data_IF_059265420295
#
_entry.id   IF_059265420295
#
_cell.length_a   1.000
_cell.length_b   1.000
_cell.length_c   1.000
_cell.angle_alpha   90.00
_cell.angle_beta   90.00
_cell.angle_gamma   90.00
#
_symmetry.space_group_name_H-M   'P 1'
#
loop_
_entity.id
_entity.type
_entity.pdbx_description
1 polymer ?
#
# COMPACT_ATOMS: atom_id res chain seq x y z
N UNK A 1 37.37 32.48 -38.45
CA UNK A 1 35.84 32.31 -38.81
C UNK A 1 35.49 30.72 -38.18
N UNK A 2 35.56 30.49 -36.81
CA UNK A 2 34.70 29.76 -36.14
C UNK A 2 34.08 28.89 -36.58
N UNK A 3 33.53 27.71 -36.02
CA UNK A 3 31.97 26.53 -36.24
C UNK A 3 32.95 25.32 -36.80
N UNK A 4 32.72 24.00 -36.02
CA UNK A 4 31.68 23.82 -35.03
C UNK A 4 32.22 22.39 -34.65
N UNK A 5 31.59 21.90 -33.10
CA UNK A 5 32.22 20.96 -32.51
C UNK A 5 30.69 20.48 -32.16
N UNK A 6 30.76 19.10 -31.74
CA UNK A 6 29.62 18.38 -30.97
C UNK A 6 28.80 17.30 -31.75
N UNK A 7 28.97 16.10 -31.85
CA UNK A 7 28.88 15.64 -30.75
C UNK A 7 27.46 14.70 -30.44
N UNK A 8 27.31 13.72 -31.25
CA UNK A 8 26.52 12.98 -31.35
C UNK A 8 25.93 11.93 -29.80
N UNK A 9 24.88 12.51 -29.81
CA UNK A 9 23.89 11.31 -28.83
C UNK A 9 24.44 9.96 -28.19
N UNK A 10 24.15 10.44 -27.15
CA UNK A 10 24.51 9.21 -26.12
C UNK A 10 23.64 9.23 -24.37
N UNK A 11 22.27 10.28 -25.01
CA UNK A 11 21.50 9.55 -23.25
C UNK A 11 21.10 7.93 -23.37
N UNK A 12 21.88 7.24 -22.78
CA UNK A 12 21.48 6.04 -21.85
C UNK A 12 20.75 6.77 -20.44
N UNK A 13 19.56 6.97 -20.63
CA UNK A 13 18.55 6.44 -19.44
C UNK A 13 18.78 5.51 -18.90
N UNK A 14 19.64 4.98 -17.71
CA UNK A 14 19.78 4.33 -16.81
C UNK A 14 18.86 4.18 -16.14
N UNK A 15 17.63 3.54 -16.51
CA UNK A 15 16.36 3.16 -15.99
C UNK A 15 16.82 2.40 -14.32
N UNK A 16 17.34 3.13 -13.33
CA UNK A 16 17.81 2.84 -12.29
C UNK A 16 16.74 1.84 -11.10
N UNK A 17 16.41 0.95 -11.71
CA UNK A 17 15.56 -0.40 -11.03
C UNK A 17 16.09 -0.17 -9.56
N UNK A 18 14.93 -0.20 -9.09
CA UNK A 18 15.18 -0.64 -7.41
C UNK A 18 15.45 -2.23 -7.08
N UNK A 19 16.92 -2.52 -6.94
CA UNK A 19 17.17 -3.36 -6.84
C UNK A 19 17.04 -3.64 -4.76
N UNK A 20 16.84 -5.06 -4.96
CA UNK A 20 16.32 -5.09 -3.90
C UNK A 20 17.23 -5.66 -2.84
N UNK A 21 17.91 -4.53 -2.36
CA UNK A 21 18.91 -4.20 -1.46
C UNK A 21 18.41 -5.63 0.09
N UNK A 22 19.73 -6.16 0.27
CA UNK A 22 19.48 -7.42 1.32
C UNK A 22 19.47 -6.35 2.72
N UNK A 23 19.69 -5.20 2.69
CA UNK A 23 19.90 -4.60 3.84
C UNK A 23 18.77 -3.62 4.19
N UNK A 24 17.50 -3.54 3.26
CA UNK A 24 16.29 -3.03 3.66
C UNK A 24 15.69 -3.68 4.44
N UNK A 25 14.70 -2.50 5.22
CA UNK A 25 14.30 -2.85 6.53
C UNK A 25 12.44 -3.01 5.29
N UNK A 26 12.47 -4.03 5.41
CA UNK A 26 10.79 -4.23 5.18
C UNK A 26 9.90 -3.45 6.23
N UNK A 27 9.03 -3.23 6.79
CA UNK A 27 7.83 -3.12 7.77
C UNK A 27 6.54 -3.97 7.24
N UNK A 28 6.86 -5.03 7.91
CA UNK A 28 5.21 -5.67 8.11
C UNK A 28 4.14 -5.29 8.96
N UNK A 29 3.28 -4.37 9.05
CA UNK A 29 2.79 -3.40 9.93
C UNK A 29 1.40 -4.68 9.73
N UNK A 30 0.90 -5.91 10.24
CA UNK A 30 -0.54 -6.76 10.70
C UNK A 30 -0.34 -5.90 12.20
N UNK A 31 -1.16 -4.85 12.30
CA UNK A 31 -1.60 -3.97 13.66
C UNK A 31 -2.75 -4.83 14.08
N UNK A 32 -3.48 -6.01 13.43
CA UNK A 32 -4.04 -6.37 13.60
C UNK A 32 -3.65 -7.94 14.77
N UNK A 33 -1.94 -8.26 14.36
CA UNK A 33 -1.47 -9.29 15.53
C UNK A 33 -1.14 -8.94 16.44
N UNK A 34 -0.85 -7.84 17.19
CA UNK A 34 -0.43 -7.39 18.83
C UNK A 34 -1.57 -8.04 19.19
N UNK A 35 -1.14 -8.45 20.64
CA UNK A 35 -2.47 -8.09 21.55
C UNK A 35 -2.49 -6.71 22.15
N UNK A 36 -3.11 -5.58 21.43
CA UNK A 36 -3.55 -4.36 21.69
C UNK A 36 -3.27 -3.94 23.28
N UNK A 37 -3.30 -5.01 24.30
CA UNK A 37 -2.82 -4.91 25.63
C UNK A 37 -1.35 -4.79 26.12
N UNK A 38 -0.95 -4.37 24.93
CA UNK A 38 0.82 -4.08 25.63
C UNK A 38 1.48 -2.81 25.74
N UNK A 39 0.00 -2.04 26.45
CA UNK A 39 0.73 -1.08 27.26
C UNK A 39 1.03 -1.46 28.57
N UNK A 40 1.14 -2.46 28.90
CA UNK A 40 1.38 -2.65 30.70
C UNK A 40 2.72 -2.50 31.01
N UNK A 41 2.51 -0.89 31.02
CA UNK A 41 3.57 -0.04 31.91
C UNK A 41 3.26 -0.71 33.33
N UNK A 42 4.09 -1.39 34.05
CA UNK A 42 4.05 -1.73 35.16
C UNK A 42 2.88 -1.17 35.98
N UNK A 43 1.94 -2.07 36.45
CA UNK A 43 0.78 -2.03 37.23
C UNK A 43 0.58 -1.38 38.62
N UNK A 44 1.68 -0.35 38.59
CA UNK A 44 1.20 0.28 40.05
C UNK A 44 -0.20 0.25 40.59
N UNK A 45 -0.89 0.15 41.18
CA UNK A 45 -2.03 0.39 42.01
C UNK A 45 -3.09 1.49 42.21
N UNK A 46 -2.12 3.06 41.39
CA UNK A 46 -2.57 3.92 41.11
C UNK A 46 -2.90 4.15 39.80
N UNK A 47 -2.74 3.40 38.66
CA UNK A 47 -3.67 3.54 37.67
C UNK A 47 -2.52 4.57 37.03
N UNK A 48 -2.78 5.17 35.22
CA UNK A 48 -2.15 6.00 34.99
C UNK A 48 -3.40 7.48 35.33
N UNK A 49 -3.15 8.08 35.91
CA UNK A 49 -3.69 9.36 36.37
C UNK A 49 -3.80 10.41 35.29
N UNK A 50 -2.50 10.53 34.31
CA UNK A 50 -2.72 10.77 32.89
C UNK A 50 -2.12 10.81 31.52
N UNK A 51 -2.87 8.88 31.62
CA UNK A 51 -2.54 8.66 30.33
C UNK A 51 -3.77 7.92 29.23
N UNK A 52 -3.37 8.23 28.05
CA UNK A 52 -4.75 7.46 27.38
C UNK A 52 -5.16 6.43 28.08
N UNK A 53 -6.40 6.00 27.80
CA UNK A 53 -7.38 4.80 27.86
C UNK A 53 -6.34 3.52 27.41
N UNK A 54 -6.07 2.57 28.61
CA UNK A 54 -6.03 1.17 27.97
C UNK A 54 -6.68 0.78 26.64
N UNK A 55 -5.56 0.53 25.56
CA UNK A 55 -5.61 0.02 24.22
C UNK A 55 -6.31 1.16 23.40
N UNK A 56 -6.08 2.44 23.63
CA UNK A 56 -5.99 3.55 22.38
C UNK A 56 -4.47 3.73 21.82
N UNK A 57 -4.95 3.73 20.43
CA UNK A 57 -3.82 3.70 19.46
C UNK A 57 -3.63 4.88 19.05
N UNK A 58 -2.59 5.19 19.01
CA UNK A 58 -1.91 6.56 18.67
C UNK A 58 -2.24 6.50 17.11
N UNK A 59 -2.88 6.86 16.55
CA UNK A 59 -2.99 7.48 15.10
C UNK A 59 -1.40 8.03 14.41
N UNK A 60 -1.45 8.98 14.95
CA UNK A 60 0.10 9.24 15.03
C UNK A 60 1.41 9.13 14.83
N UNK A 61 1.16 8.10 15.85
CA UNK A 61 2.74 6.76 15.71
C UNK A 61 2.50 5.92 14.52
N UNK A 62 1.50 5.73 14.12
CA UNK A 62 1.36 4.83 13.26
C UNK A 62 1.63 5.29 12.01
N UNK A 63 0.76 6.43 11.61
CA UNK A 63 1.51 7.70 10.46
C UNK A 63 2.82 7.73 10.60
N UNK A 64 3.91 8.12 11.94
CA UNK A 64 5.29 8.71 12.08
C UNK A 64 5.88 7.47 11.50
N UNK A 65 5.69 6.19 11.44
CA UNK A 65 5.81 5.23 11.03
C UNK A 65 6.02 4.86 9.96
N UNK A 66 4.78 4.40 9.24
CA UNK A 66 4.65 4.25 8.01
C UNK A 66 5.36 5.99 6.95
N UNK A 67 5.28 6.96 7.74
CA UNK A 67 5.73 8.55 6.68
C UNK A 67 7.47 8.04 6.39
N UNK A 68 8.01 7.95 7.55
CA UNK A 68 9.20 7.46 7.97
C UNK A 68 10.37 6.55 7.32
N UNK A 69 9.03 5.20 6.79
CA UNK A 69 9.82 3.91 6.05
C UNK A 69 10.33 4.24 4.63
N UNK A 70 11.59 4.16 4.83
CA UNK A 70 12.05 4.68 3.55
C UNK A 70 12.15 3.28 2.35
N UNK A 71 11.53 2.19 2.32
CA UNK A 71 11.13 0.93 1.91
C UNK A 71 9.59 1.09 1.40
N UNK A 72 8.99 2.17 1.94
CA UNK A 72 7.33 1.38 1.76
C UNK A 72 6.88 0.62 2.56
N UNK A 73 5.51 0.58 2.00
CA UNK A 73 4.87 -0.43 2.88
C UNK A 73 4.65 -1.47 1.74
N UNK A 74 4.24 -2.75 2.19
CA UNK A 74 3.40 -3.98 1.71
C UNK A 74 2.16 -4.63 1.58
N UNK A 75 1.56 -3.90 0.76
CA UNK A 75 0.07 -4.23 0.97
C UNK A 75 0.11 -6.25 0.98
N UNK A 76 -0.03 -7.04 1.84
CA UNK A 76 -0.23 -8.61 1.56
C UNK A 76 -1.51 -8.47 1.13
N UNK A 77 -1.71 -9.57 0.21
CA UNK A 77 -2.92 -10.15 -0.14
C UNK A 77 -3.19 -11.24 -0.06
N UNK A 78 -3.93 -11.75 0.74
CA UNK A 78 -4.26 -12.86 1.09
C UNK A 78 -5.40 -13.81 0.51
N UNK A 79 -5.60 -14.86 0.63
CA UNK A 79 -6.87 -15.67 -0.78
C UNK A 79 -8.28 -15.38 -0.87
N UNK A 80 -8.73 -14.53 0.79
CA UNK A 80 -9.78 -14.30 0.83
C UNK A 80 -10.34 -12.55 0.13
N UNK A 81 -9.32 -12.14 -0.04
CA UNK A 81 -9.27 -10.42 0.12
C UNK A 81 -9.49 -9.70 1.12
N UNK A 82 -9.91 -10.94 2.44
CA UNK A 82 -10.15 -10.07 3.48
C UNK A 82 -9.34 -8.62 3.98
N UNK A 83 -8.24 -8.28 3.10
CA UNK A 83 -7.89 -7.12 3.71
C UNK A 83 -8.55 -6.30 3.41
N UNK A 84 -9.16 -6.37 2.14
CA UNK A 84 -9.57 -5.60 1.30
C UNK A 84 -11.11 -4.87 2.49
N UNK A 85 -11.61 -5.98 3.06
CA UNK A 85 -12.68 -5.65 3.82
C UNK A 85 -12.69 -5.15 5.42
N UNK A 86 -11.02 -5.02 5.80
CA UNK A 86 -10.26 -4.25 7.10
C UNK A 86 -9.96 -2.83 7.08
N UNK A 87 -10.42 -2.32 8.45
CA UNK A 87 -10.25 -0.29 8.58
C UNK A 87 -8.74 -0.32 8.33
N UNK A 88 -8.17 -0.75 9.56
CA UNK A 88 -6.82 -0.39 9.48
C UNK A 88 -5.92 -0.60 8.15
N UNK A 89 -5.86 -1.75 7.77
CA UNK A 89 -4.98 -1.74 6.38
C UNK A 89 -5.31 -1.27 5.15
N UNK A 90 -6.61 -1.18 5.14
CA UNK A 90 -6.93 0.07 3.96
C UNK A 90 -6.09 1.73 4.65
N UNK A 91 -6.41 1.91 5.83
CA UNK A 91 -5.88 3.27 6.34
C UNK A 91 -4.12 3.35 5.97
N UNK A 92 -3.62 1.99 6.26
CA UNK A 92 -2.09 2.22 6.45
C UNK A 92 -1.68 2.52 5.05
N UNK A 93 -2.28 1.63 3.96
CA UNK A 93 -2.06 2.11 2.66
C UNK A 93 -2.42 3.35 2.33
N UNK A 94 -3.55 4.18 2.50
CA UNK A 94 -3.60 5.52 2.12
C UNK A 94 -2.29 6.75 3.35
N UNK A 95 -2.10 5.92 3.82
CA UNK A 95 -0.69 7.10 4.51
C UNK A 95 0.33 6.51 3.92
N UNK A 96 0.64 5.72 3.73
CA UNK A 96 1.94 5.21 2.67
C UNK A 96 1.43 6.36 1.43
N UNK A 97 0.50 5.90 0.36
CA UNK A 97 -0.13 6.70 -0.48
C UNK A 97 0.01 7.61 -0.81
N UNK A 98 -0.26 8.44 0.75
CA UNK A 98 -0.47 10.19 0.36
C UNK A 98 0.30 11.05 0.78
N UNK A 99 1.12 10.78 2.45
CA UNK A 99 2.47 10.99 2.65
C UNK A 99 3.52 10.53 2.06
N UNK A 100 3.25 9.70 1.88
CA UNK A 100 5.01 8.88 1.23
C UNK A 100 5.25 8.38 -0.42
N UNK A 101 4.63 9.85 -1.02
CA UNK A 101 5.19 9.48 -2.09
C UNK A 101 6.33 9.72 -3.16
N UNK A 102 7.19 8.55 -3.95
CA UNK A 102 8.33 8.80 -4.18
C UNK A 102 8.81 10.76 -5.01
N UNK A 103 9.85 10.74 -4.97
CA UNK A 103 9.88 12.24 -5.93
C UNK A 103 9.61 11.86 -7.26
N UNK A 104 9.21 10.89 -8.07
CA UNK A 104 8.83 10.61 -9.22
C UNK A 104 7.70 10.52 -9.40
N UNK A 105 6.30 11.20 -7.79
CA UNK A 105 5.59 11.00 -7.56
C UNK A 105 4.29 9.52 -7.91
N UNK A 106 5.35 8.45 -7.45
CA UNK A 106 4.83 7.04 -7.21
C UNK A 106 4.42 6.74 -5.90
N UNK A 107 3.71 6.10 -5.38
CA UNK A 107 3.51 5.74 -4.17
C UNK A 107 3.93 4.54 -3.86
N UNK A 108 4.94 4.71 -2.56
CA UNK A 108 6.35 3.38 -1.85
C UNK A 108 5.00 2.69 -1.47
N UNK A 109 3.58 1.67 -1.40
CA UNK A 109 2.77 0.43 -1.83
C UNK A 109 2.88 -0.14 -2.69
N UNK A 110 4.03 -1.49 -2.05
CA UNK A 110 3.96 -3.30 -3.01
C UNK A 110 3.20 -3.83 -2.49
N UNK A 111 2.74 -4.39 -3.45
CA UNK A 111 1.58 -5.64 -3.11
C UNK A 111 2.87 -7.37 -2.94
N UNK A 112 2.13 -7.80 -1.83
CA UNK A 112 2.75 -9.64 -1.89
C UNK A 112 1.94 -10.40 -2.34
N UNK A 113 2.05 -11.09 -3.35
CA UNK A 113 1.11 -12.15 -3.63
C UNK A 113 0.92 -13.27 -3.36
N UNK A 114 0.22 -14.05 -3.18
CA UNK A 114 0.42 -15.59 -3.12
C UNK A 114 0.64 -16.16 -4.52
N UNK A 115 1.60 -16.89 -4.40
CA UNK A 115 2.43 -17.49 -5.97
C UNK A 115 1.27 -18.68 -6.02
N UNK A 116 0.12 -18.93 -5.51
CA UNK A 116 -1.01 -19.94 -6.14
C UNK A 116 -2.28 -19.07 -6.39
N UNK A 117 -1.86 -18.11 -6.78
CA UNK A 117 -3.36 -16.97 -7.13
C UNK A 117 -3.65 -17.04 -8.18
N UNK A 118 -5.04 -17.41 -8.43
CA UNK A 118 -5.88 -17.40 -9.48
C UNK A 118 -6.20 -16.20 -9.85
N UNK A 119 -6.12 -15.84 -11.96
CA UNK A 119 -6.51 -14.61 -12.79
C UNK A 119 -8.10 -13.89 -12.00
N UNK A 120 -8.74 -15.10 -11.91
CA UNK A 120 -10.29 -14.74 -11.25
C UNK A 120 -10.42 -13.66 -9.94
N UNK A 121 -9.30 -14.15 -8.96
CA UNK A 121 -9.24 -13.31 -8.03
C UNK A 121 -8.71 -12.22 -8.11
N UNK A 122 -7.41 -11.63 -8.85
CA UNK A 122 -7.10 -10.48 -9.41
C UNK A 122 -7.63 -9.62 -9.96
N UNK A 123 -8.94 -9.86 -10.96
CA UNK A 123 -10.06 -9.38 -11.46
C UNK A 123 -11.21 -9.04 -10.81
N UNK A 124 -11.05 -10.16 -9.74
CA UNK A 124 -12.06 -9.65 -8.56
C UNK A 124 -11.90 -8.29 -7.79
N UNK A 125 -10.14 -8.74 -7.26
CA UNK A 125 -9.40 -7.13 -6.95
C UNK A 125 -9.60 -5.91 -7.41
N UNK A 126 -9.58 -6.20 -8.85
CA UNK A 126 -9.71 -5.34 -9.72
C UNK A 126 -11.06 -4.20 -10.16
N UNK A 127 -12.20 -5.11 -10.22
CA UNK A 127 -13.42 -4.82 -10.04
C UNK A 127 -13.84 -4.20 -8.76
N UNK A 128 -13.31 -4.97 -7.36
CA UNK A 128 -13.23 -3.93 -6.19
C UNK A 128 -12.97 -2.83 -6.29
N UNK A 129 -11.86 -2.63 -6.38
CA UNK A 129 -10.58 -1.18 -6.32
C UNK A 129 -11.58 -0.08 -7.48
N UNK A 130 -11.90 -0.58 -8.74
CA UNK A 130 -12.67 0.38 -9.51
C UNK A 130 -13.94 0.53 -8.62
N UNK A 131 -15.05 -0.10 -8.45
CA UNK A 131 -16.27 -0.25 -8.34
C UNK A 131 -16.31 0.91 -7.13
N UNK A 132 -15.02 1.00 -6.34
CA UNK A 132 -14.77 2.03 -5.19
C UNK A 132 -14.35 1.59 -3.68
N UNK A 133 -13.56 1.58 -3.13
CA UNK A 133 -13.34 1.24 -1.67
C UNK A 133 -14.22 1.68 -0.82
N UNK A 134 -15.57 0.90 -0.16
CA UNK A 134 -15.93 1.61 0.85
C UNK A 134 -15.80 1.70 2.39
N UNK A 135 -14.81 2.43 2.82
CA UNK A 135 -13.97 2.25 3.92
C UNK A 135 -15.26 2.31 5.35
N UNK A 136 -16.72 3.27 4.90
CA UNK A 136 -17.70 3.09 5.71
C UNK A 136 -18.12 1.59 5.96
N UNK A 137 -17.95 0.66 5.66
CA UNK A 137 -18.37 -0.69 5.51
C UNK A 137 -17.42 -1.39 5.31
N UNK A 138 -16.10 -0.93 5.73
CA UNK A 138 -15.06 -1.80 6.43
C UNK A 138 -15.22 -2.28 7.70
N UNK A 139 -14.28 -3.46 8.44
CA UNK A 139 -14.50 -3.87 9.54
C UNK A 139 -13.34 -3.38 10.28
N UNK A 140 -13.35 -3.12 11.53
CA UNK A 140 -12.21 -3.01 12.44
C UNK A 140 -12.89 -4.06 13.67
N UNK A 141 -11.45 -4.04 14.55
CA UNK A 141 -11.90 -5.44 15.64
C UNK A 141 -12.29 -4.23 16.97
N UNK A 142 -12.02 -3.10 16.99
CA UNK A 142 -12.63 -1.71 17.68
C UNK A 142 -13.20 -0.62 17.06
N UNK A 143 -14.27 -0.62 17.42
CA UNK A 143 -14.98 0.26 16.51
C UNK A 143 -14.75 1.92 16.66
N UNK A 144 -14.10 1.93 18.22
CA UNK A 144 -13.33 3.54 18.19
C UNK A 144 -12.59 3.44 17.40
N UNK A 145 -11.03 2.39 17.07
CA UNK A 145 -10.58 2.88 16.24
C UNK A 145 -10.72 3.63 14.08
N UNK A 146 -11.80 3.01 14.05
CA UNK A 146 -12.50 3.07 12.97
C UNK A 146 -13.43 4.44 12.99
N UNK A 147 -13.45 5.17 14.39
CA UNK A 147 -14.05 6.00 14.22
C UNK A 147 -13.07 6.96 14.06
N UNK A 148 -11.60 7.06 14.87
CA UNK A 148 -10.82 8.17 14.67
C UNK A 148 -9.95 8.22 13.17
N UNK A 149 -9.58 6.89 12.98
CA UNK A 149 -9.26 6.60 10.97
C UNK A 149 -10.04 7.78 10.38
N UNK A 150 -11.89 7.43 10.86
CA UNK A 150 -12.58 8.27 9.54
C UNK A 150 -13.03 9.46 9.64
N UNK A 151 -12.46 10.03 11.43
CA UNK A 151 -12.04 11.07 11.66
C UNK A 151 -11.22 11.90 10.76
N UNK A 152 -9.81 11.55 10.62
CA UNK A 152 -8.66 11.74 10.65
C UNK A 152 -8.81 11.79 8.94
N UNK A 153 -9.11 11.07 8.48
CA UNK A 153 -9.20 11.42 6.72
C UNK A 153 -9.71 11.87 6.87
N UNK A 154 -11.03 12.47 7.35
CA UNK A 154 -12.34 13.22 6.74
C UNK A 154 -11.45 14.72 6.97
N UNK A 155 -10.81 15.08 7.76
CA UNK A 155 -10.05 16.02 8.08
C UNK A 155 -8.85 16.49 7.23
N UNK A 156 -7.84 15.74 6.57
CA UNK A 156 -7.22 14.87 5.89
C UNK A 156 -7.39 15.35 4.17
N UNK A 157 -7.78 14.97 3.65
CA UNK A 157 -7.94 14.56 2.70
C UNK A 157 -9.67 14.51 1.68
N UNK A 158 -9.95 14.07 2.90
CA UNK A 158 -12.04 13.72 2.54
C UNK A 158 -11.88 12.16 1.83
N UNK A 159 -13.16 11.41 2.45
CA UNK A 159 -13.10 9.88 2.33
C UNK A 159 -12.91 9.84 0.71
N UNK A 160 -14.05 10.28 0.19
CA UNK A 160 -13.86 9.86 -1.44
C UNK A 160 -12.56 9.77 -2.16
N UNK A 161 -11.99 10.53 -1.32
CA UNK A 161 -10.22 11.23 -2.27
C UNK A 161 -9.63 10.31 -1.46
N UNK A 162 -9.62 9.45 -0.45
CA UNK A 162 -9.08 8.47 0.41
C UNK A 162 -9.45 7.33 -0.49
N UNK A 163 -10.47 7.10 -0.50
CA UNK A 163 -11.16 5.77 -1.17
C UNK A 163 -10.01 5.98 -2.69
N UNK A 164 -10.43 6.84 -3.52
CA UNK A 164 -9.56 6.40 -4.52
C UNK A 164 -7.98 6.69 -4.45
N UNK A 165 -7.43 7.00 -3.91
CA UNK A 165 -6.03 6.94 -3.81
C UNK A 165 -5.83 5.39 -2.83
N UNK A 166 -5.99 5.00 -2.38
CA UNK A 166 -6.02 3.36 -2.02
C UNK A 166 -6.20 2.24 -3.09
N UNK A 167 -7.77 2.58 -3.52
CA UNK A 167 -7.64 1.80 -4.61
C UNK A 167 -7.17 1.76 -6.18
N UNK A 168 -6.24 2.72 -6.44
CA UNK A 168 -5.25 3.56 -7.52
C UNK A 168 -4.04 2.59 -6.64
N UNK A 169 -3.55 2.87 -5.68
CA UNK A 169 -2.36 2.51 -5.07
C UNK A 169 -2.12 0.82 -4.86
N UNK A 170 -3.18 0.21 -4.80
CA UNK A 170 -3.32 -1.11 -4.63
C UNK A 170 -3.56 -1.65 -5.49
N UNK A 171 -4.17 -0.83 -6.83
CA UNK A 171 -3.43 -1.72 -8.61
C UNK A 171 -2.57 -1.56 -8.85
N UNK A 172 -1.88 -0.65 -8.60
CA UNK A 172 -0.86 -0.40 -9.34
C UNK A 172 0.30 -1.03 -8.40
N UNK A 173 0.27 -1.19 -7.22
CA UNK A 173 1.19 -2.38 -6.26
C UNK A 173 1.09 -3.37 -6.97
N UNK A 174 -0.25 -4.31 -7.30
CA UNK A 174 -0.39 -5.49 -8.07
C UNK A 174 0.00 -5.32 -9.14
N UNK A 175 -0.17 -4.22 -10.00
CA UNK A 175 0.33 -5.12 -11.05
C UNK A 175 1.96 -4.84 -11.49
N UNK A 176 2.49 -3.40 -10.54
CA UNK A 176 3.87 -3.59 -10.88
C UNK A 176 4.28 -4.79 -9.62
N UNK A 177 3.59 -5.62 -8.89
CA UNK A 177 4.50 -6.71 -8.64
C UNK A 177 4.48 -7.84 -9.51
N UNK A 178 3.02 -8.24 -10.36
CA UNK A 178 2.84 -8.80 -11.29
C UNK A 178 4.00 -8.90 -12.89
N UNK A 179 4.27 -7.50 -13.02
CA UNK A 179 4.83 -7.19 -14.23
C UNK A 179 6.47 -7.51 -14.01
N UNK A 180 6.88 -7.29 -12.60
CA UNK A 180 8.09 -7.00 -12.72
C UNK A 180 9.18 -7.73 -11.22
N UNK A 181 8.08 -8.87 -11.37
CA UNK A 181 8.19 -10.03 -10.21
C UNK A 181 9.60 -10.77 -10.83
N UNK A 182 9.93 -10.51 -12.03
CA UNK A 182 10.92 -11.86 -12.68
C UNK A 182 10.47 -13.39 -13.06
N UNK A 183 9.19 -13.45 -12.52
CA UNK A 183 8.97 -14.67 -12.39
C UNK A 183 8.15 -14.93 -13.59
N UNK A 184 7.80 -15.91 -14.87
CA UNK A 184 7.30 -16.36 -15.84
C UNK A 184 5.49 -16.20 -15.40
N UNK A 185 5.39 -17.06 -14.13
CA UNK A 185 4.12 -17.25 -14.00
C UNK A 185 2.96 -15.78 -13.81
N UNK A 186 3.77 -14.73 -13.21
CA UNK A 186 3.07 -13.41 -12.60
C UNK A 186 3.27 -12.79 -13.67
N UNK A 187 3.74 -12.45 -14.85
CA UNK A 187 4.18 -12.11 -15.99
C UNK A 187 2.73 -12.35 -16.71
N UNK A 188 2.47 -14.20 -16.57
CA UNK A 188 1.50 -14.51 -17.25
C UNK A 188 0.03 -14.11 -16.93
N UNK A 189 0.26 -14.19 -15.48
CA UNK A 189 -1.18 -13.48 -14.84
C UNK A 189 -1.43 -12.06 -15.30
N UNK A 190 -0.41 -11.29 -15.25
CA UNK A 190 -0.83 -10.09 -15.64
C UNK A 190 -1.42 -9.38 -17.22
N UNK A 191 -0.25 -10.42 -17.92
CA UNK A 191 -0.75 -10.67 -19.90
C UNK A 191 -2.21 -10.98 -19.40
N UNK A 192 -2.52 -12.49 -18.99
CA UNK A 192 -4.41 -12.40 -18.89
C UNK A 192 -5.25 -11.57 -18.24
N UNK A 193 -4.42 -10.51 -17.29
CA UNK A 193 -5.23 -9.84 -16.39
C UNK A 193 -5.35 -8.53 -17.46
N UNK A 194 -4.28 -8.43 -17.85
CA UNK A 194 -4.72 -6.76 -19.18
C UNK A 194 -5.45 -7.57 -20.23
N UNK A 195 -5.30 -8.59 -20.76
CA UNK A 195 -6.21 -9.19 -21.85
C UNK A 195 -7.94 -9.37 -21.57
N UNK A 196 -8.13 -9.83 -20.40
CA UNK A 196 -9.94 -9.85 -19.43
C UNK A 196 -9.45 -8.14 -19.89
N UNK A 197 -9.15 -7.29 -19.00
CA UNK A 197 -9.43 -5.75 -19.05
C UNK A 197 -9.18 -4.82 -20.37
N UNK A 198 -8.98 -5.72 -22.00
CA UNK A 198 -9.14 -4.98 -22.91
C UNK A 198 -7.62 -4.00 -22.82
N UNK A 199 -7.14 -4.13 -22.08
CA UNK A 199 -5.72 -2.96 -21.92
C UNK A 199 -4.61 -3.11 -22.85
N UNK A 200 -5.21 -3.78 -23.67
CA UNK A 200 -3.59 -4.41 -24.90
C UNK A 200 -2.82 -3.49 -24.92
N UNK A 201 -2.57 -2.46 -25.38
CA UNK A 201 -1.42 -1.35 -24.74
C UNK A 201 -0.36 -2.22 -23.92
N UNK A 202 -0.76 -2.14 -22.90
CA UNK A 202 -0.20 -2.33 -21.60
C UNK A 202 0.77 -4.03 -22.14
N UNK A 203 -0.10 -4.64 -22.91
CA UNK A 203 1.04 -5.89 -22.73
C UNK A 203 2.21 -6.21 -24.10
N UNK A 204 2.89 -4.61 -24.67
CA UNK A 204 3.99 -4.61 -25.51
C UNK A 204 5.15 -4.72 -24.89
N UNK A 205 4.90 -4.45 -23.48
CA UNK A 205 5.85 -4.63 -22.46
C UNK A 205 6.00 -5.88 -21.55
N UNK A 206 5.38 -6.84 -21.90
CA UNK A 206 5.46 -8.51 -21.26
C UNK A 206 6.04 -9.27 -21.67
#
# INVERSE_FOLDING_TARGET
GGDGGGGGSGNGEDDDEPSKDPSSIYVWLDVLALPQQYHGGASTPEGPIFGPPQGYIDTQEVRDVVINCDHGTVFVLDRTMAILGRTWPLYEVWLAAYYSPHENGFSRVYAAIPKDIHVDMLLHLQITCQAGLDLARTTSSKPEDKQHIMTEVRNASGLKRMQGIISDSILRATRGWLRWSGEPQDMGLYAALMLQSKEYAQLQFV
#
